data_IF_465440480356
#
_entry.id   IF_465440480356
#
_cell.length_a   1.000
_cell.length_b   1.000
_cell.length_c   1.000
_cell.angle_alpha   90.00
_cell.angle_beta   90.00
_cell.angle_gamma   90.00
#
_symmetry.space_group_name_H-M   'P 1'
#
loop_
_entity.id
_entity.type
_entity.pdbx_description
1 polymer ?
#
# COMPACT_ATOMS: atom_id res chain seq x y z
N UNK A 1 16.16 -10.29 14.40
CA UNK A 1 15.23 -10.67 13.95
C UNK A 1 15.31 -11.88 12.89
N UNK A 2 16.89 -11.79 11.96
CA UNK A 2 16.99 -13.09 11.32
C UNK A 2 16.65 -14.15 11.60
N UNK A 3 16.97 -14.62 12.71
CA UNK A 3 17.25 -16.45 13.04
C UNK A 3 15.73 -16.67 12.99
N UNK A 4 14.37 -16.09 12.74
CA UNK A 4 13.54 -16.59 13.17
C UNK A 4 12.81 -16.31 11.02
N UNK A 5 13.21 -15.86 10.04
CA UNK A 5 13.02 -15.70 8.63
C UNK A 5 13.56 -17.29 8.34
N UNK A 6 12.34 -17.87 7.93
CA UNK A 6 11.56 -18.76 7.03
C UNK A 6 12.21 -18.66 5.66
N UNK A 7 13.61 -19.92 5.41
CA UNK A 7 13.97 -19.80 4.18
C UNK A 7 13.65 -20.19 3.29
N UNK A 8 12.52 -20.71 3.51
CA UNK A 8 11.58 -21.48 1.98
C UNK A 8 10.93 -19.86 1.45
N UNK A 9 10.15 -19.31 2.39
CA UNK A 9 9.52 -18.22 1.84
C UNK A 9 10.33 -17.05 1.72
N UNK A 10 12.05 -17.04 2.27
CA UNK A 10 12.23 -15.93 1.46
C UNK A 10 13.49 -16.37 0.25
N UNK A 11 13.38 -17.77 -0.19
CA UNK A 11 13.48 -18.39 -1.50
C UNK A 11 12.74 -17.80 -2.50
N UNK A 12 11.34 -18.07 -2.16
CA UNK A 12 10.45 -17.90 -3.14
C UNK A 12 10.22 -16.55 -3.47
N UNK A 13 10.04 -15.92 -1.95
CA UNK A 13 10.13 -14.23 -2.76
C UNK A 13 11.39 -13.55 -3.69
N UNK A 14 12.56 -14.20 -3.46
CA UNK A 14 13.56 -13.85 -4.31
C UNK A 14 13.19 -14.04 -5.60
N UNK A 15 12.97 -15.74 -5.76
CA UNK A 15 12.62 -15.27 -6.97
C UNK A 15 11.92 -14.91 -7.60
N UNK A 16 10.18 -14.81 -7.02
CA UNK A 16 9.58 -13.79 -8.21
C UNK A 16 9.77 -12.35 -7.99
N UNK A 17 11.05 -11.54 -7.49
CA UNK A 17 11.44 -10.38 -7.27
C UNK A 17 11.40 -9.69 -8.87
N UNK A 18 11.97 -10.57 -10.20
CA UNK A 18 12.35 -10.56 -11.21
C UNK A 18 10.77 -9.71 -12.39
N UNK A 19 10.03 -11.14 -11.65
CA UNK A 19 8.72 -10.21 -12.34
C UNK A 19 7.96 -9.76 -11.89
N UNK A 20 7.90 -9.46 -10.33
CA UNK A 20 7.21 -8.23 -10.12
C UNK A 20 8.12 -6.90 -10.46
N UNK A 21 9.17 -6.69 -9.98
CA UNK A 21 9.82 -5.37 -10.96
C UNK A 21 9.39 -5.04 -12.09
N UNK A 22 9.15 -6.00 -13.29
CA UNK A 22 8.42 -6.05 -14.30
C UNK A 22 7.16 -5.16 -14.31
N UNK A 23 6.44 -5.08 -13.41
CA UNK A 23 5.43 -4.38 -13.17
C UNK A 23 5.13 -2.78 -13.35
N UNK A 24 6.57 -2.43 -12.72
CA UNK A 24 6.92 -1.01 -12.30
C UNK A 24 7.30 0.06 -13.56
N UNK A 25 6.31 0.97 -13.39
CA UNK A 25 6.71 2.50 -14.61
C UNK A 25 6.14 1.79 -16.03
N UNK A 26 5.35 0.63 -16.27
CA UNK A 26 5.12 0.44 -17.36
C UNK A 26 3.82 0.76 -17.84
N UNK A 27 2.58 1.28 -17.23
CA UNK A 27 1.30 1.32 -17.30
C UNK A 27 1.34 2.85 -18.24
N UNK A 28 0.46 3.06 -19.47
CA UNK A 28 0.31 4.25 -19.90
C UNK A 28 -0.33 5.18 -19.04
N UNK A 29 -0.18 6.52 -18.68
CA UNK A 29 -0.73 7.67 -17.99
C UNK A 29 -2.52 7.94 -19.16
N UNK A 30 -2.58 7.30 -20.03
CA UNK A 30 -3.42 7.75 -20.67
C UNK A 30 -4.65 6.81 -20.50
N UNK A 31 -4.69 5.63 -19.84
CA UNK A 31 -5.22 4.48 -19.93
C UNK A 31 -5.38 4.44 -18.41
N UNK A 32 -5.68 5.36 -17.74
CA UNK A 32 -6.29 4.97 -16.06
C UNK A 32 -7.76 4.31 -16.01
N UNK A 33 -7.42 3.12 -15.30
CA UNK A 33 -9.01 2.51 -14.54
C UNK A 33 -9.53 3.53 -13.65
N UNK A 34 -10.73 3.28 -13.39
CA UNK A 34 -11.26 4.00 -12.53
C UNK A 34 -11.38 3.41 -11.19
N UNK A 35 -10.83 2.12 -10.78
CA UNK A 35 -10.43 1.63 -9.47
C UNK A 35 -9.58 2.55 -8.62
N UNK A 36 -8.56 3.46 -9.26
CA UNK A 36 -7.13 3.95 -8.74
C UNK A 36 -6.63 2.72 -7.74
N UNK A 37 -6.78 1.65 -7.98
CA UNK A 37 -5.81 0.10 -7.45
C UNK A 37 -6.68 0.25 -6.48
N UNK A 38 -7.96 -0.16 -5.67
CA UNK A 38 -8.83 -0.07 -4.85
C UNK A 38 -9.91 -1.04 -5.70
N UNK A 39 -10.30 -2.23 -5.49
CA UNK A 39 -11.02 -3.15 -5.66
C UNK A 39 -12.06 -3.47 -5.08
N UNK A 40 -13.46 -3.87 -5.60
CA UNK A 40 -14.85 -3.60 -4.87
C UNK A 40 -14.91 -4.63 -3.62
N UNK A 41 -13.83 -5.30 -3.83
CA UNK A 41 -14.07 -6.15 -2.42
C UNK A 41 -13.21 -5.84 -1.04
N UNK A 42 -12.13 -4.68 -1.73
CA UNK A 42 -11.80 -3.76 -0.24
C UNK A 42 -13.31 -2.86 0.41
N UNK A 43 -13.91 -2.50 -0.32
CA UNK A 43 -15.05 -1.85 -0.36
C UNK A 43 -16.15 -2.78 0.80
N UNK A 44 -16.22 -4.12 0.79
CA UNK A 44 -16.89 -4.97 1.49
C UNK A 44 -16.17 -4.40 2.96
N UNK A 45 -15.33 -3.94 3.23
CA UNK A 45 -14.90 -4.24 4.79
C UNK A 45 -15.97 -2.90 5.09
N UNK A 46 -16.42 -2.02 4.34
CA UNK A 46 -16.80 -0.79 4.87
C UNK A 46 -18.01 -0.32 4.81
N UNK A 47 -18.52 -1.69 5.90
CA UNK A 47 -20.22 -1.96 6.20
C UNK A 47 -20.98 -0.59 7.19
N UNK A 48 -21.94 -0.02 6.93
CA UNK A 48 -22.59 0.79 7.93
C UNK A 48 -22.45 2.66 7.15
N UNK A 49 -21.98 2.72 5.91
CA UNK A 49 -22.42 4.02 5.07
C UNK A 49 -23.55 4.20 4.32
N UNK A 50 -23.39 5.26 4.46
CA UNK A 50 -24.35 5.92 3.54
C UNK A 50 -24.57 6.37 2.14
N UNK A 51 -23.48 6.47 1.43
CA UNK A 51 -23.00 6.62 0.33
C UNK A 51 -21.93 5.26 -0.26
N UNK A 52 -22.01 5.16 -1.29
CA UNK A 52 -21.36 3.85 -1.79
C UNK A 52 -19.43 4.22 -1.78
N UNK A 53 -18.51 3.78 -0.97
CA UNK A 53 -17.43 3.97 -0.60
C UNK A 53 -16.65 4.21 -1.82
N UNK A 54 -16.99 3.15 -2.90
CA UNK A 54 -16.22 3.47 -3.94
C UNK A 54 -16.28 4.34 -4.68
N UNK A 55 -17.35 4.93 -4.46
CA UNK A 55 -17.70 6.42 -5.78
C UNK A 55 -16.67 7.53 -4.23
N UNK A 56 -17.06 7.70 -3.26
CA UNK A 56 -16.51 8.66 -2.42
C UNK A 56 -14.66 8.56 -2.62
N UNK A 57 -14.08 7.15 -2.44
CA UNK A 57 -12.79 7.47 -3.33
C UNK A 57 -12.30 7.72 -4.49
N UNK A 58 -13.19 7.21 -5.43
CA UNK A 58 -12.56 8.27 -6.73
C UNK A 58 -13.08 9.56 -7.13
N UNK A 59 -13.77 9.93 -6.23
CA UNK A 59 -13.93 11.37 -6.25
C UNK A 59 -12.66 12.13 -5.79
N UNK A 60 -12.27 11.33 -4.53
CA UNK A 60 -10.68 12.17 -4.34
C UNK A 60 -9.62 11.68 -5.31
N UNK A 61 -9.93 10.11 -5.45
CA UNK A 61 -8.79 9.56 -6.32
C UNK A 61 -8.46 10.33 -7.49
N UNK A 62 -9.67 10.92 -8.21
CA UNK A 62 -9.71 11.50 -9.75
C UNK A 62 -8.61 12.65 -9.67
N UNK A 63 -9.19 14.10 -9.36
CA UNK A 63 -8.11 14.99 -9.06
C UNK A 63 -6.91 15.41 -8.72
N UNK A 64 -6.86 14.23 -8.02
CA UNK A 64 -5.29 13.76 -7.25
C UNK A 64 -4.47 13.00 -8.38
N UNK A 65 -4.74 12.16 -8.66
CA UNK A 65 -4.46 11.84 -9.70
C UNK A 65 -3.78 12.31 -11.03
N UNK A 66 -4.89 13.58 -11.43
CA UNK A 66 -4.36 14.43 -12.49
C UNK A 66 -2.91 15.29 -11.94
N UNK A 67 -3.01 15.90 -10.72
CA UNK A 67 -2.87 16.66 -10.06
C UNK A 67 -1.16 16.02 -10.26
N UNK A 68 -0.86 14.43 -9.33
CA UNK A 68 0.46 14.02 -9.49
C UNK A 68 0.94 13.96 -10.98
N UNK A 69 -0.32 13.11 -12.09
CA UNK A 69 0.25 13.26 -13.33
C UNK A 69 1.13 14.41 -13.91
N UNK A 70 0.78 15.76 -13.49
CA UNK A 70 1.22 16.97 -14.07
C UNK A 70 1.83 17.14 -13.26
N UNK A 71 2.78 17.28 -12.28
CA UNK A 71 3.16 17.61 -11.21
C UNK A 71 4.47 16.99 -10.80
N UNK A 72 4.35 15.56 -10.98
CA UNK A 72 5.52 14.52 -10.59
C UNK A 72 6.62 14.82 -9.34
N UNK A 73 5.95 14.33 -7.98
CA UNK A 73 6.91 15.32 -7.08
C UNK A 73 7.30 14.65 -6.40
N UNK A 74 8.72 14.07 -7.47
CA UNK A 74 10.00 13.52 -6.85
C UNK A 74 10.54 14.11 -5.49
N UNK A 75 10.97 15.28 -5.74
CA UNK A 75 11.63 15.83 -4.06
C UNK A 75 10.91 15.62 -3.17
N UNK A 76 9.55 15.35 -3.16
CA UNK A 76 8.60 15.28 -2.03
C UNK A 76 8.27 13.80 -2.04
N UNK A 77 9.04 12.72 -2.73
CA UNK A 77 9.30 11.28 -2.10
C UNK A 77 10.69 11.13 -2.16
N UNK A 78 11.66 11.81 -2.41
CA UNK A 78 13.01 11.44 -2.54
C UNK A 78 13.56 10.66 -1.35
N UNK A 79 13.30 10.70 -0.13
CA UNK A 79 13.77 10.27 0.97
C UNK A 79 12.59 9.57 1.59
N UNK A 80 12.76 8.65 2.75
CA UNK A 80 11.86 7.60 3.46
C UNK A 80 11.10 8.61 4.39
N UNK A 81 11.93 9.63 5.16
CA UNK A 81 11.23 10.67 5.64
C UNK A 81 10.16 11.60 5.10
N UNK A 82 10.83 11.82 3.47
CA UNK A 82 9.59 12.98 2.99
C UNK A 82 8.59 12.49 2.48
N UNK A 83 9.18 10.80 2.40
CA UNK A 83 7.66 10.11 1.53
C UNK A 83 7.03 9.75 2.74
N UNK A 84 7.34 9.70 3.98
CA UNK A 84 6.17 9.36 5.49
C UNK A 84 5.30 10.74 5.06
N UNK A 85 5.91 11.64 4.94
CA UNK A 85 5.37 12.94 5.16
C UNK A 85 4.29 13.14 3.95
N UNK A 86 4.64 13.03 2.94
CA UNK A 86 3.89 12.50 1.37
C UNK A 86 2.52 12.10 1.81
N UNK A 87 2.76 10.48 1.98
CA UNK A 87 2.00 9.76 2.68
C UNK A 87 0.58 10.39 3.51
N UNK A 88 1.36 10.94 4.92
CA UNK A 88 0.37 10.96 5.62
C UNK A 88 -0.42 13.00 4.89
N UNK A 89 0.02 13.72 3.98
CA UNK A 89 -0.51 14.74 3.67
C UNK A 89 -1.30 14.10 2.57
N UNK A 90 -1.11 13.20 1.86
CA UNK A 90 -2.36 12.68 0.88
C UNK A 90 -3.25 11.29 1.32
N UNK A 91 -2.99 10.93 2.96
CA UNK A 91 -4.21 10.66 3.57
C UNK A 91 -5.56 11.53 4.48
N UNK A 92 -4.60 12.60 4.61
CA UNK A 92 -5.66 14.16 4.80
C UNK A 92 -6.70 14.38 4.29
N UNK A 93 -6.30 14.51 2.73
CA UNK A 93 -7.89 15.00 1.58
C UNK A 93 -8.61 14.01 1.45
N UNK A 94 -8.18 12.67 1.51
CA UNK A 94 -9.01 11.27 1.67
C UNK A 94 -10.19 11.47 2.82
N UNK A 95 -9.33 11.20 3.88
CA UNK A 95 -9.96 11.43 5.29
C UNK A 95 -11.10 12.62 5.45
N UNK A 96 -10.74 13.85 4.91
CA UNK A 96 -12.08 14.99 4.63
C UNK A 96 -13.02 14.62 3.59
N UNK A 97 -12.38 14.13 2.76
CA UNK A 97 -13.19 13.54 1.50
C UNK A 97 -14.32 13.07 2.20
N UNK A 98 -14.27 11.72 2.74
CA UNK A 98 -14.72 10.78 3.63
C UNK A 98 -15.82 11.25 4.22
N UNK A 99 -15.31 11.77 5.40
CA UNK A 99 -15.56 12.86 6.49
C UNK A 99 -17.29 13.71 6.01
N UNK A 100 -17.05 14.08 4.87
CA UNK A 100 -17.97 14.87 4.38
C UNK A 100 -18.78 14.13 3.62
N UNK A 101 -18.49 13.00 3.13
CA UNK A 101 -19.53 12.80 2.42
C UNK A 101 -20.53 11.30 3.67
N UNK A 102 -20.00 11.01 4.33
CA UNK A 102 -20.71 10.07 5.27
C UNK A 102 -20.77 10.22 6.15
N UNK A 103 -20.99 11.71 7.07
CA UNK A 103 -20.94 11.68 8.62
C UNK A 103 -20.25 11.15 9.57
N UNK A 104 -19.42 9.72 8.93
CA UNK A 104 -18.66 9.25 9.74
C UNK A 104 -17.03 8.75 9.14
N UNK A 105 -16.24 9.08 9.80
CA UNK A 105 -15.19 9.04 9.75
C UNK A 105 -14.33 7.39 9.43
N UNK A 106 -13.42 7.57 8.35
CA UNK A 106 -12.17 5.83 8.29
C UNK A 106 -11.62 6.65 9.68
N UNK A 107 -11.09 5.02 9.92
CA UNK A 107 -10.28 4.99 10.96
C UNK A 107 -8.91 4.97 10.52
N UNK A 108 -8.18 5.51 11.12
CA UNK A 108 -6.59 5.27 10.71
C UNK A 108 -5.91 4.44 9.65
N UNK A 109 -6.42 3.09 9.87
CA UNK A 109 -5.88 1.80 9.24
C UNK A 109 -6.53 1.87 7.77
N UNK A 110 -7.34 2.01 7.72
CA UNK A 110 -8.51 2.12 6.76
C UNK A 110 -8.18 3.05 6.04
N UNK A 111 -7.73 4.44 6.46
CA UNK A 111 -7.42 5.28 5.39
C UNK A 111 -6.38 5.03 4.75
N UNK A 112 -5.17 4.80 5.79
CA UNK A 112 -3.71 4.57 5.46
C UNK A 112 -3.36 3.20 4.02
N UNK A 113 -4.27 2.47 4.45
CA UNK A 113 -4.22 1.54 3.75
C UNK A 113 -5.28 1.93 1.87
N UNK A 114 -6.37 2.70 1.71
CA UNK A 114 -6.33 2.89 0.91
C UNK A 114 -5.42 3.84 0.37
N UNK A 115 -4.83 4.45 1.49
CA UNK A 115 -3.72 5.40 0.35
C UNK A 115 -2.24 4.16 -0.35
N UNK A 116 -2.55 3.07 0.53
CA UNK A 116 -0.93 2.59 0.28
C UNK A 116 -1.41 1.59 -1.08
N UNK A 117 -2.63 1.07 -0.99
CA UNK A 117 -3.39 0.72 -2.77
C UNK A 117 -3.26 1.72 -3.89
N UNK A 118 -3.56 3.26 -2.95
CA UNK A 118 -3.36 4.04 -4.34
C UNK A 118 -1.69 4.06 -4.78
N UNK A 119 -1.49 4.30 -3.48
CA UNK A 119 0.52 4.10 -4.28
C UNK A 119 1.09 3.31 -4.88
N UNK A 120 0.60 2.11 -4.54
CA UNK A 120 0.90 0.45 -5.06
C UNK A 120 0.27 0.43 -6.83
N UNK A 121 -1.08 1.46 -6.87
CA UNK A 121 -1.17 1.81 -8.30
C UNK A 121 -0.57 2.46 -9.11
N UNK A 122 -0.24 3.55 -8.39
CA UNK A 122 0.34 5.02 -9.06
C UNK A 122 1.58 4.11 -9.23
N UNK A 123 2.31 3.36 -8.63
CA UNK A 123 3.87 3.03 -8.93
C UNK A 123 3.62 2.31 -10.31
N UNK A 124 2.90 1.80 -10.68
CA UNK A 124 2.76 0.81 -12.11
C UNK A 124 2.84 1.50 -13.23
N UNK A 125 2.52 2.78 -12.93
CA UNK A 125 2.97 4.02 -14.73
C UNK A 125 3.78 4.39 -14.78
N UNK A 126 3.84 4.97 -16.00
CA UNK A 126 4.70 5.48 -16.78
C UNK A 126 5.16 7.16 -16.45
N UNK A 127 5.89 7.47 -16.01
CA UNK A 127 6.12 9.11 -15.62
C UNK A 127 7.21 9.50 -16.38
N UNK A 128 7.19 11.14 -16.66
CA UNK A 128 8.38 11.73 -17.35
C UNK A 128 9.46 11.75 -15.92
N UNK A 129 9.12 11.95 -15.40
CA UNK A 129 10.45 11.59 -14.11
C UNK A 129 10.86 10.24 -13.80
N UNK A 130 11.13 9.42 -13.85
CA UNK A 130 11.65 8.15 -13.82
C UNK A 130 11.87 7.97 -12.42
N UNK A 131 12.53 9.10 -11.36
CA UNK A 131 13.15 8.91 -10.08
C UNK A 131 11.79 9.03 -8.95
N UNK A 132 10.58 9.09 -9.85
CA UNK A 132 9.55 9.19 -9.26
C UNK A 132 9.10 8.10 -8.75
N UNK A 133 8.77 7.30 -9.53
CA UNK A 133 8.53 5.55 -9.68
C UNK A 133 9.68 4.74 -9.06
N UNK A 134 10.74 4.95 -8.98
CA UNK A 134 12.14 4.55 -8.48
C UNK A 134 11.56 4.94 -6.86
N UNK A 135 10.91 5.90 -6.26
CA UNK A 135 11.02 6.79 -5.00
C UNK A 135 10.07 5.85 -4.45
N UNK A 136 9.00 6.04 -5.24
CA UNK A 136 7.52 4.95 -4.92
C UNK A 136 7.91 3.74 -4.52
N UNK A 137 8.54 3.13 -5.10
CA UNK A 137 8.87 1.66 -5.54
C UNK A 137 9.95 1.11 -4.24
N UNK A 138 10.90 2.24 -4.17
CA UNK A 138 11.86 2.13 -2.58
C UNK A 138 11.13 2.62 -1.14
N UNK A 139 10.26 3.42 -1.21
CA UNK A 139 9.98 3.92 0.11
C UNK A 139 8.43 3.48 0.35
N UNK A 140 7.52 3.02 -0.58
CA UNK A 140 6.15 2.60 -0.52
C UNK A 140 6.24 1.69 0.81
N UNK A 141 5.22 1.92 1.40
CA UNK A 141 4.68 0.59 2.29
C UNK A 141 3.52 0.21 1.75
N UNK A 142 3.60 -0.99 2.33
CA UNK A 142 3.09 -2.68 1.72
C UNK A 142 1.04 -2.26 2.36
N UNK A 143 0.35 -2.53 1.64
CA UNK A 143 -1.08 -2.17 2.02
C UNK A 143 -1.53 -3.38 3.03
N UNK A 144 -1.40 -2.70 4.22
CA UNK A 144 -2.07 -3.94 5.33
C UNK A 144 -3.42 -4.15 5.07
N UNK A 145 -3.74 -5.91 4.86
CA UNK A 145 -4.57 -6.71 5.16
C UNK A 145 -4.67 -8.07 5.79
N UNK A 146 -5.42 -8.79 5.62
CA UNK A 146 -5.16 -9.98 6.54
C UNK A 146 -4.56 -11.01 5.11
N UNK A 147 -4.53 -11.08 4.31
CA UNK A 147 -3.15 -11.77 3.69
C UNK A 147 -2.03 -11.48 3.56
N UNK A 148 -1.49 -9.79 3.83
CA UNK A 148 0.28 -9.02 3.77
C UNK A 148 0.23 -9.98 5.48
N UNK A 149 -0.52 -9.11 6.40
CA UNK A 149 -0.47 -9.84 7.49
C UNK A 149 -0.21 -11.05 7.99
N UNK A 150 -1.14 -12.44 7.43
CA UNK A 150 -0.45 -13.21 7.90
C UNK A 150 0.64 -13.85 6.54
N UNK A 151 0.93 -13.40 5.34
CA UNK A 151 1.87 -13.82 4.60
C UNK A 151 2.91 -13.66 5.95
N UNK A 152 3.24 -12.28 6.29
CA UNK A 152 4.03 -11.65 7.38
C UNK A 152 4.67 -12.96 8.32
N UNK A 153 3.36 -13.26 8.84
CA UNK A 153 3.25 -14.68 10.03
C UNK A 153 4.28 -15.54 9.64
N UNK A 154 3.48 -16.19 8.84
CA UNK A 154 4.03 -17.46 7.67
C UNK A 154 6.04 -17.12 7.15
N UNK A 155 6.26 -15.71 7.19
CA UNK A 155 7.67 -15.58 6.56
C UNK A 155 8.47 -15.16 7.73
N UNK A 156 8.00 -15.58 9.23
CA UNK A 156 8.60 -15.65 10.35
C UNK A 156 8.19 -16.91 11.13
N UNK A 157 7.98 -18.20 10.41
CA UNK A 157 7.96 -19.13 10.91
C UNK A 157 6.58 -19.25 12.11
N UNK A 158 5.50 -18.25 11.70
CA UNK A 158 4.69 -18.00 12.62
C UNK A 158 4.80 -17.59 14.14
N UNK A 159 6.13 -17.16 13.88
CA UNK A 159 6.51 -16.81 15.66
C UNK A 159 6.20 -15.25 16.06
N UNK A 160 5.22 -14.55 14.88
CA UNK A 160 4.33 -13.51 15.30
C UNK A 160 3.75 -13.86 16.32
N UNK A 161 2.92 -12.90 17.67
CA UNK A 161 1.39 -13.28 17.98
C UNK A 161 0.22 -12.75 17.65
N UNK A 162 0.56 -12.63 16.23
CA UNK A 162 -0.79 -12.28 15.13
C UNK A 162 -1.68 -13.64 14.96
N UNK A 163 -2.28 -13.88 15.73
CA UNK A 163 -3.35 -14.82 14.95
C UNK A 163 -4.77 -14.48 14.22
N UNK A 164 -4.45 -15.09 13.00
CA UNK A 164 -6.00 -13.98 12.14
C UNK A 164 -6.11 -12.92 11.84
N UNK A 165 -4.68 -12.50 11.77
CA UNK A 165 -4.94 -11.12 11.81
C UNK A 165 -5.73 -10.22 10.72
N UNK A 166 -6.94 -9.01 11.40
CA UNK A 166 -7.14 -8.32 10.59
C UNK A 166 -7.02 -6.65 10.53
N UNK A 167 -7.27 -5.75 9.71
CA UNK A 167 -7.71 -4.77 9.35
C UNK A 167 -7.94 -3.96 11.18
N UNK A 168 -9.21 -4.66 11.38
CA UNK A 168 -9.36 -4.14 12.47
C UNK A 168 -8.58 -4.13 13.77
N UNK A 169 -7.62 -4.78 13.99
CA UNK A 169 -6.49 -5.12 14.74
C UNK A 169 -5.31 -3.98 14.68
N UNK A 170 -5.50 -2.97 13.37
CA UNK A 170 -4.58 -2.21 13.26
C UNK A 170 -5.25 -0.61 14.27
N UNK A 171 -5.35 -0.42 15.26
CA UNK A 171 -5.67 0.70 16.17
C UNK A 171 -5.07 1.82 16.22
N UNK A 172 -3.87 2.33 15.61
CA UNK A 172 -3.46 3.31 16.03
C UNK A 172 -1.60 3.38 14.80
N UNK A 173 -1.27 4.15 14.68
CA UNK A 173 -0.08 4.40 14.00
C UNK A 173 1.17 3.23 14.47
N UNK A 174 1.44 3.30 15.30
CA UNK A 174 2.41 2.66 16.17
C UNK A 174 2.50 1.08 15.72
N UNK A 175 1.67 0.37 15.55
CA UNK A 175 1.13 -0.47 15.61
C UNK A 175 1.14 -0.52 13.96
N UNK A 176 0.47 0.16 13.53
CA UNK A 176 1.12 0.03 11.66
C UNK A 176 2.24 0.28 11.34
N UNK A 177 3.12 1.16 11.99
CA UNK A 177 4.71 0.99 11.42
C UNK A 177 5.65 0.17 12.24
N UNK A 178 5.00 -0.73 12.80
CA UNK A 178 5.51 -1.94 13.52
C UNK A 178 5.14 -3.23 12.11
N UNK A 179 4.20 -3.40 11.57
CA UNK A 179 4.12 -4.32 10.94
C UNK A 179 4.78 -3.64 9.57
N UNK A 180 4.93 -2.28 9.31
CA UNK A 180 5.45 -2.15 8.34
C UNK A 180 7.20 -2.41 8.70
N UNK A 181 7.99 -2.24 9.77
CA UNK A 181 8.87 -2.16 10.28
C UNK A 181 9.43 -4.19 9.78
N UNK A 182 8.62 -4.73 10.12
CA UNK A 182 8.88 -6.25 10.24
C UNK A 182 8.73 -6.60 8.73
N UNK A 183 7.45 -6.36 8.03
CA UNK A 183 7.72 -6.38 6.71
C UNK A 183 9.30 -5.96 5.79
N UNK A 184 9.91 -4.69 6.33
CA UNK A 184 10.52 -4.32 6.02
C UNK A 184 12.06 -5.22 6.14
N UNK A 185 12.26 -5.92 7.43
CA UNK A 185 13.25 -6.45 7.84
C UNK A 185 13.45 -7.60 6.94
N UNK A 186 12.25 -8.12 6.96
CA UNK A 186 12.11 -9.56 5.94
C UNK A 186 12.39 -9.17 4.21
N UNK A 187 12.17 -7.75 4.06
CA UNK A 187 12.43 -7.85 2.35
C UNK A 187 13.78 -7.07 2.15
N UNK A 188 14.69 -6.71 3.71
CA UNK A 188 16.03 -6.32 3.80
C UNK A 188 16.79 -7.46 3.31
N UNK A 189 16.53 -8.61 3.79
CA UNK A 189 17.12 -9.93 3.80
C UNK A 189 16.44 -10.79 2.50
N UNK A 190 15.66 -9.82 2.11
CA UNK A 190 15.59 -10.64 0.16
C UNK A 190 16.29 -9.64 -0.73
N UNK A 191 16.55 -8.26 -0.04
CA UNK A 191 17.37 -7.79 -1.26
C UNK A 191 15.98 -6.63 -2.35
N UNK A 192 15.00 -6.72 -1.56
CA UNK A 192 13.43 -6.14 -1.65
C UNK A 192 13.26 -5.02 -0.99
N UNK A 193 11.72 -4.88 -1.29
CA UNK A 193 11.23 -3.25 -0.71
C UNK A 193 9.65 -3.83 -0.35
N UNK A 194 9.25 -3.08 0.41
CA UNK A 194 7.88 -3.10 1.01
C UNK A 194 6.66 -3.23 0.16
N UNK A 195 7.18 -2.67 -0.95
CA UNK A 195 5.85 -2.39 -2.09
C UNK A 195 5.95 -3.79 -2.52
N UNK A 196 7.37 -4.01 -3.10
CA UNK A 196 7.71 -5.56 -3.73
C UNK A 196 6.91 -6.75 -2.70
N UNK A 197 6.74 -6.84 -1.40
CA UNK A 197 6.24 -8.09 -0.73
C UNK A 197 5.11 -7.37 -0.94
N UNK A 198 4.46 -6.81 -1.14
CA UNK A 198 2.91 -6.89 -1.35
C UNK A 198 2.32 -6.64 -2.40
N UNK A 199 2.79 -6.82 -4.06
CA UNK A 199 2.52 -7.43 -4.57
C UNK A 199 2.97 -9.18 -4.88
N UNK A 200 3.81 -9.67 -3.84
CA UNK A 200 4.02 -11.14 -3.52
C UNK A 200 2.82 -11.57 -2.69
N UNK A 201 2.51 -11.01 -1.60
CA UNK A 201 2.03 -11.77 -0.73
C UNK A 201 0.14 -11.52 -0.90
N UNK A 202 0.10 -10.60 -2.07
CA UNK A 202 -1.15 -10.08 -1.97
C UNK A 202 -2.04 -11.01 -3.20
N UNK A 203 -3.19 -11.70 -3.02
CA UNK A 203 -3.56 -12.83 -4.27
C UNK A 203 -4.56 -11.68 -4.57
N UNK A 204 -5.12 -11.62 -6.08
CA UNK A 204 -6.34 -11.39 -6.18
C UNK A 204 -7.72 -12.21 -6.56
N UNK A 205 -8.39 -11.69 -5.95
CA UNK A 205 -10.05 -12.62 -5.57
C UNK A 205 -10.18 -12.70 -4.01
N UNK A 206 -9.13 -12.65 -2.80
CA UNK A 206 -9.04 -12.99 -1.48
C UNK A 206 -8.54 -14.71 -1.60
#
# INVERSE_FOLDING_TARGET
MIKYIDQTQLSEFKKCLTDIRKNFGKKNTKNIDLSYGVEGNTFRAYRGFTKPPSSIFQEWARPYTEKIIKAQPSAAVSTESNFKKWHSDTAIPLSSQWNKAQDKGLSFAHTYKLVDLYIKWLSQFEFQDKSFVAHLTKYASCALDSQTLNKINICYSKCLPISNPRMGDIHNASTYELCQEIIGNFCQSAGATKLEFDFWAWRKGG
#
